data_IF_681910192759
#
_entry.id   IF_681910192759
#
_cell.length_a   1.000
_cell.length_b   1.000
_cell.length_c   1.000
_cell.angle_alpha   90.00
_cell.angle_beta   90.00
_cell.angle_gamma   90.00
#
_symmetry.space_group_name_H-M   'P 1'
#
loop_
_entity.id
_entity.type
_entity.pdbx_description
1 polymer ?
#
# COMPACT_ATOMS: atom_id res chain seq x y z
N UNK A 1 -45.61 -43.69 5.76
CA UNK A 1 -45.86 -42.76 4.75
C UNK A 1 -45.18 -41.56 5.11
N UNK A 2 -44.26 -41.00 5.04
CA UNK A 2 -43.45 -40.19 5.45
C UNK A 2 -42.64 -39.45 4.36
N UNK A 3 -43.34 -38.31 3.90
CA UNK A 3 -42.71 -37.49 2.10
C UNK A 3 -41.21 -36.75 2.86
N UNK A 4 -40.30 -37.10 2.42
CA UNK A 4 -39.20 -36.62 2.05
C UNK A 4 -39.08 -34.92 1.36
N UNK A 5 -39.18 -34.19 2.11
CA UNK A 5 -38.90 -32.52 1.66
C UNK A 5 -37.83 -32.54 0.93
N UNK A 6 -37.91 -32.04 -0.15
CA UNK A 6 -36.28 -32.19 -1.27
C UNK A 6 -36.48 -30.60 -1.09
N UNK A 7 -34.99 -30.11 -0.31
CA UNK A 7 -34.59 -28.91 -0.25
C UNK A 7 -34.07 -28.22 -1.35
N UNK A 8 -34.91 -27.46 -1.97
CA UNK A 8 -34.44 -26.64 -3.64
C UNK A 8 -33.29 -25.60 -2.90
N UNK A 9 -32.16 -26.15 -3.73
CA UNK A 9 -31.15 -25.59 -3.26
C UNK A 9 -31.04 -24.19 -4.54
N UNK A 10 -31.07 -22.91 -4.21
CA UNK A 10 -31.41 -21.29 -4.82
C UNK A 10 -30.02 -21.73 -5.50
N UNK A 11 -30.10 -21.62 -6.77
CA UNK A 11 -28.72 -21.42 -7.39
C UNK A 11 -28.40 -19.52 -7.64
N UNK A 12 -27.10 -19.59 -6.88
CA UNK A 12 -26.57 -17.95 -7.01
C UNK A 12 -26.87 -17.57 -8.23
N UNK A 13 -27.34 -16.21 -8.83
CA UNK A 13 -27.18 -15.42 -9.42
C UNK A 13 -25.85 -15.11 -10.03
N UNK A 14 -25.29 -15.31 -11.15
CA UNK A 14 -23.45 -14.76 -11.50
C UNK A 14 -23.78 -13.30 -11.37
N UNK A 15 -22.61 -13.01 -9.86
CA UNK A 15 -22.32 -12.09 -10.54
C UNK A 15 -21.76 -11.16 -11.61
N UNK A 16 -22.62 -9.73 -12.20
CA UNK A 16 -22.37 -9.63 -13.35
C UNK A 16 -20.51 -9.17 -13.80
N UNK A 17 -19.56 -9.52 -14.62
CA UNK A 17 -18.74 -10.07 -14.87
C UNK A 17 -17.79 -8.56 -14.74
N UNK A 18 -17.34 -8.46 -14.04
CA UNK A 18 -16.67 -6.60 -14.07
C UNK A 18 -15.10 -7.16 -14.84
N UNK A 19 -15.88 -6.84 -16.10
CA UNK A 19 -15.09 -6.61 -17.38
C UNK A 19 -13.43 -5.54 -16.95
N UNK A 20 -12.50 -6.28 -16.05
CA UNK A 20 -11.41 -5.43 -15.73
C UNK A 20 -10.87 -5.10 -17.31
N UNK A 21 -11.13 -3.53 -17.61
CA UNK A 21 -11.10 -3.03 -18.90
C UNK A 21 -9.39 -2.96 -18.95
N UNK A 22 -8.52 -3.68 -20.04
CA UNK A 22 -6.93 -3.53 -19.88
C UNK A 22 -6.89 -2.13 -20.50
N UNK A 23 -6.24 -1.05 -20.69
CA UNK A 23 -6.24 -0.22 -20.50
C UNK A 23 -4.60 -0.10 -21.48
N UNK A 24 -4.33 0.04 -22.44
CA UNK A 24 -2.79 0.67 -22.98
C UNK A 24 -2.82 1.96 -22.91
N UNK A 25 -1.64 2.14 -21.61
CA UNK A 25 -1.05 3.62 -21.97
C UNK A 25 -0.07 3.82 -22.74
N UNK A 26 -0.82 5.01 -23.45
CA UNK A 26 -0.23 5.67 -24.56
C UNK A 26 1.21 5.86 -24.03
N UNK A 27 2.25 6.15 -23.99
CA UNK A 27 3.25 6.59 -23.32
C UNK A 27 4.34 6.56 -24.44
N UNK A 28 5.39 7.09 -24.36
CA UNK A 28 6.73 7.16 -24.62
C UNK A 28 7.56 6.32 -24.45
N UNK A 29 8.96 5.68 -25.31
CA UNK A 29 9.64 4.76 -24.30
C UNK A 29 9.81 5.14 -22.98
N UNK A 30 10.39 6.45 -23.27
CA UNK A 30 11.30 7.34 -21.67
C UNK A 30 10.74 7.83 -20.56
N UNK A 31 8.72 7.56 -20.92
CA UNK A 31 7.92 7.98 -19.82
C UNK A 31 8.06 6.13 -19.43
N UNK A 32 7.89 5.65 -20.21
CA UNK A 32 7.56 4.07 -19.67
C UNK A 32 9.07 3.66 -18.34
N UNK A 33 10.03 4.61 -19.10
CA UNK A 33 11.24 3.77 -18.37
C UNK A 33 11.47 5.01 -16.80
N UNK A 34 10.82 6.52 -16.92
CA UNK A 34 10.98 6.84 -15.60
C UNK A 34 9.51 6.24 -14.86
N UNK A 35 8.49 5.78 -15.33
CA UNK A 35 7.16 5.12 -14.80
C UNK A 35 8.19 3.73 -13.68
N UNK A 36 8.96 3.02 -14.53
CA UNK A 36 9.37 1.98 -13.94
C UNK A 36 10.22 2.17 -12.61
N UNK A 37 10.88 3.05 -13.02
CA UNK A 37 12.28 3.49 -11.96
C UNK A 37 11.33 4.80 -11.02
N UNK A 38 10.44 5.03 -11.25
CA UNK A 38 9.51 5.86 -10.10
C UNK A 38 8.69 4.46 -9.12
N UNK A 39 8.61 3.52 -9.38
CA UNK A 39 7.71 2.37 -8.90
C UNK A 39 8.68 1.65 -7.86
N UNK A 40 10.17 1.55 -8.48
CA UNK A 40 11.35 0.75 -8.14
C UNK A 40 11.62 1.73 -6.99
N UNK A 41 11.59 2.61 -7.23
CA UNK A 41 12.24 3.51 -5.89
C UNK A 41 10.64 3.80 -4.91
N UNK A 42 9.74 3.61 -5.21
CA UNK A 42 8.64 3.60 -4.29
C UNK A 42 8.51 2.21 -3.28
N UNK A 43 9.00 1.50 -4.69
CA UNK A 43 8.80 -0.07 -3.10
C UNK A 43 9.79 -0.54 -2.52
N UNK A 44 11.02 0.46 -3.02
CA UNK A 44 12.67 0.53 -2.03
C UNK A 44 12.08 0.95 -0.79
N UNK A 45 11.73 2.05 -0.69
CA UNK A 45 10.65 3.08 -0.10
C UNK A 45 10.05 2.19 1.13
N UNK A 46 9.14 1.73 0.58
CA UNK A 46 7.89 0.89 1.26
C UNK A 46 8.19 -0.39 1.89
N UNK A 47 9.52 -0.97 1.99
CA UNK A 47 9.72 -2.22 1.83
C UNK A 47 10.36 -1.94 3.78
N UNK A 48 10.79 -1.03 3.56
CA UNK A 48 11.50 -0.91 5.56
C UNK A 48 10.46 -0.68 6.20
N UNK A 49 9.70 0.35 5.70
CA UNK A 49 8.44 0.42 6.58
C UNK A 49 7.43 -0.58 6.85
N UNK A 50 7.11 -1.56 5.99
CA UNK A 50 6.53 -2.58 6.71
C UNK A 50 6.76 -3.45 7.34
N UNK A 51 8.34 -3.66 7.46
CA UNK A 51 9.13 -3.99 8.58
C UNK A 51 9.25 -3.19 9.81
N UNK A 52 9.55 -2.34 9.93
CA UNK A 52 9.02 -1.48 10.91
C UNK A 52 7.99 -1.14 11.85
N UNK A 53 6.99 -1.35 10.77
CA UNK A 53 5.80 -1.30 11.41
C UNK A 53 5.08 -2.09 11.77
N UNK A 54 5.38 -3.57 11.01
CA UNK A 54 5.47 -4.97 11.55
C UNK A 54 6.10 -5.08 13.22
N UNK A 55 7.27 -4.75 13.09
CA UNK A 55 7.75 -4.62 14.42
C UNK A 55 7.11 -4.06 15.81
N UNK A 56 6.49 -2.97 15.19
CA UNK A 56 5.90 -2.11 16.42
C UNK A 56 4.64 -2.12 16.54
N UNK A 57 3.94 -3.38 15.75
CA UNK A 57 2.89 -3.30 15.82
C UNK A 57 1.99 -3.35 17.03
N UNK A 58 2.58 -4.15 18.36
CA UNK A 58 1.95 -4.01 19.57
C UNK A 58 1.06 -2.17 20.15
N UNK A 59 2.00 -1.44 19.50
CA UNK A 59 2.05 -0.28 19.82
C UNK A 59 1.46 0.64 19.37
N UNK A 60 1.25 -0.27 17.72
CA UNK A 60 0.83 0.94 17.20
C UNK A 60 -0.88 0.56 16.71
N UNK A 61 -1.34 -0.83 16.98
CA UNK A 61 -2.91 -1.49 16.88
C UNK A 61 -3.78 -0.83 17.50
N UNK A 62 -3.40 0.11 18.57
CA UNK A 62 -5.02 0.75 19.04
C UNK A 62 -5.02 2.04 18.97
N UNK A 63 -4.25 2.44 18.11
CA UNK A 63 -4.08 4.10 17.26
C UNK A 63 -5.27 4.37 16.42
N UNK A 64 -5.77 5.29 16.05
CA UNK A 64 -6.33 5.84 15.20
C UNK A 64 -5.61 5.45 13.50
N UNK A 65 -6.40 5.40 12.51
CA UNK A 65 -5.94 5.92 11.15
C UNK A 65 -4.85 7.10 10.73
N UNK A 66 -5.36 7.99 11.59
CA UNK A 66 -4.64 9.20 11.27
C UNK A 66 -3.66 9.48 12.35
N UNK A 67 -3.49 9.13 13.71
CA UNK A 67 -2.49 8.82 14.74
C UNK A 67 -1.73 7.90 14.05
N UNK A 68 -1.84 6.64 13.34
CA UNK A 68 -0.82 5.86 13.24
C UNK A 68 0.06 6.28 12.33
N UNK A 69 -0.95 7.20 11.10
CA UNK A 69 0.02 7.35 9.93
C UNK A 69 1.44 8.49 10.45
N UNK A 70 0.99 9.08 11.41
CA UNK A 70 1.65 10.92 12.14
C UNK A 70 2.69 9.72 13.17
N UNK A 71 2.51 8.71 13.93
CA UNK A 71 3.50 7.83 14.43
C UNK A 71 4.32 7.29 13.85
N UNK A 72 4.06 6.78 12.93
CA UNK A 72 4.72 5.70 11.88
C UNK A 72 5.92 7.14 11.49
N UNK A 73 5.44 8.33 10.54
CA UNK A 73 6.11 9.78 9.88
C UNK A 73 6.98 10.03 11.32
N UNK A 74 6.56 10.40 12.14
CA UNK A 74 7.91 10.76 13.53
C UNK A 74 8.66 9.94 13.80
N UNK A 75 8.52 7.98 13.41
CA UNK A 75 9.45 7.70 13.83
C UNK A 75 10.81 7.27 12.72
N UNK A 76 10.34 7.95 11.29
CA UNK A 76 11.00 7.53 10.06
C UNK A 76 11.81 9.07 9.88
N UNK A 77 11.32 10.06 9.83
CA UNK A 77 11.50 11.32 9.33
C UNK A 77 11.71 12.16 10.31
N UNK A 78 13.06 12.65 10.10
CA UNK A 78 13.49 13.92 10.59
C UNK A 78 12.84 14.95 10.13
N UNK A 79 12.45 15.98 10.95
CA UNK A 79 11.56 17.46 10.91
C UNK A 79 12.32 18.02 11.77
N UNK A 80 12.28 19.40 11.85
CA UNK A 80 12.83 20.72 12.92
C UNK A 80 11.85 20.05 14.11
N UNK A 81 10.85 19.88 14.30
CA UNK A 81 9.92 18.89 15.51
C UNK A 81 10.41 17.92 15.85
N UNK A 82 11.58 17.14 15.01
CA UNK A 82 11.70 16.25 15.36
C UNK A 82 13.14 15.44 14.74
N UNK A 83 13.71 15.94 15.84
CA UNK A 83 15.31 16.22 15.11
C UNK A 83 15.82 14.70 15.21
N UNK A 84 15.79 13.89 16.38
CA UNK A 84 16.27 12.81 16.96
C UNK A 84 14.71 11.60 16.44
N UNK A 85 14.76 11.35 14.92
CA UNK A 85 13.26 10.01 14.87
C UNK A 85 14.20 9.25 15.43
N UNK A 86 13.18 8.10 16.22
CA UNK A 86 13.73 6.77 17.03
C UNK A 86 14.28 5.89 16.41
N UNK A 87 14.53 5.71 14.69
CA UNK A 87 14.18 4.14 14.20
C UNK A 87 16.02 4.26 13.53
N UNK A 88 16.60 3.71 13.90
CA UNK A 88 18.33 4.10 13.29
C UNK A 88 18.40 2.90 12.40
N UNK A 89 18.00 2.26 11.59
CA UNK A 89 16.86 1.44 10.98
C UNK A 89 16.78 1.99 9.22
N UNK A 90 16.21 2.69 9.78
CA UNK A 90 15.72 3.52 8.64
C UNK A 90 16.67 4.77 8.11
N UNK A 91 17.33 5.42 9.30
CA UNK A 91 18.47 6.64 9.04
C UNK A 91 19.26 5.74 8.10
N UNK A 92 19.73 4.94 8.30
CA UNK A 92 20.94 3.90 7.60
C UNK A 92 20.21 3.67 6.22
N UNK A 93 19.56 2.90 5.75
CA UNK A 93 18.40 3.10 4.12
C UNK A 93 18.24 4.74 3.86
N UNK A 94 17.80 5.53 4.62
CA UNK A 94 17.96 7.20 3.95
C UNK A 94 19.46 7.47 3.62
N UNK A 95 20.48 6.88 4.60
CA UNK A 95 21.91 7.31 4.12
C UNK A 95 21.97 6.67 2.80
N UNK A 96 22.12 5.41 3.16
CA UNK A 96 22.43 4.66 1.67
C UNK A 96 21.87 4.70 0.37
N UNK A 97 20.59 5.62 0.65
CA UNK A 97 19.26 5.60 -0.79
C UNK A 97 19.46 7.25 -0.72
N UNK A 98 20.15 8.43 -1.12
CA UNK A 98 19.93 9.79 -0.56
C UNK A 98 18.52 10.44 -1.78
N UNK A 99 18.33 9.38 -2.34
CA UNK A 99 16.95 9.71 -3.22
C UNK A 99 15.65 10.14 -2.46
N UNK A 100 15.95 8.97 -0.85
CA UNK A 100 14.86 8.95 0.03
C UNK A 100 15.06 10.17 0.93
N UNK A 101 16.16 10.75 1.02
CA UNK A 101 16.40 12.15 2.19
C UNK A 101 15.42 13.04 1.87
N UNK A 102 14.77 13.34 0.10
CA UNK A 102 13.83 14.56 -0.53
C UNK A 102 12.96 13.89 -0.85
N UNK A 103 12.51 11.89 -0.48
CA UNK A 103 10.66 11.63 -0.84
C UNK A 103 10.21 12.52 -0.67
N UNK A 104 8.91 13.13 -1.82
CA UNK A 104 7.68 13.73 -1.52
C UNK A 104 6.68 13.40 -0.63
N UNK A 105 6.73 14.86 0.20
CA UNK A 105 5.73 14.24 1.33
C UNK A 105 4.46 13.80 0.97
N UNK A 106 4.03 13.37 0.02
CA UNK A 106 2.40 12.72 -0.02
C UNK A 106 2.75 11.08 -0.17
N UNK A 107 3.92 11.31 -1.40
CA UNK A 107 4.26 9.70 -1.69
C UNK A 107 4.55 8.97 -0.02
N UNK A 108 5.78 9.92 0.74
CA UNK A 108 5.78 9.03 2.03
C UNK A 108 4.89 8.79 2.70
N UNK A 109 3.66 9.82 3.11
CA UNK A 109 2.56 9.15 3.78
C UNK A 109 1.88 8.43 2.86
N UNK A 110 1.76 8.09 1.51
CA UNK A 110 1.10 6.88 1.11
C UNK A 110 1.84 5.67 1.13
N UNK A 111 3.24 5.81 1.30
CA UNK A 111 3.78 4.51 1.49
C UNK A 111 3.48 4.20 3.04
N UNK A 112 3.54 5.17 4.01
CA UNK A 112 3.07 4.65 5.03
C UNK A 112 1.78 4.33 5.49
N UNK A 113 0.55 4.50 4.99
CA UNK A 113 -0.38 4.20 4.64
C UNK A 113 -0.76 2.90 4.25
N UNK A 114 -0.07 2.42 3.45
CA UNK A 114 0.10 1.42 2.17
C UNK A 114 0.41 0.28 3.54
N UNK A 115 2.21 0.91 3.65
CA UNK A 115 2.52 -0.66 4.81
C UNK A 115 1.62 -0.57 6.29
N UNK A 116 0.75 0.17 6.85
CA UNK A 116 -0.24 -0.04 7.41
C UNK A 116 -1.00 -1.51 7.34
N UNK A 117 -1.29 -0.78 5.96
CA UNK A 117 -2.51 -2.00 5.45
C UNK A 117 -1.76 -3.08 4.84
N UNK A 118 -0.53 -3.20 4.87
CA UNK A 118 -0.07 -4.71 4.52
C UNK A 118 -0.49 -5.45 6.12
N UNK A 119 0.21 -4.65 6.55
CA UNK A 119 0.76 -5.22 7.92
C UNK A 119 -0.88 -5.43 8.77
N UNK A 120 -1.71 -4.53 8.82
CA UNK A 120 -3.35 -5.20 9.71
C UNK A 120 -3.37 -6.24 9.06
N UNK A 121 -3.66 -6.39 7.05
CA UNK A 121 -3.99 -7.15 6.88
C UNK A 121 -3.59 -8.69 6.68
N UNK A 122 -1.91 -8.36 7.55
CA UNK A 122 -1.35 -9.95 7.58
C UNK A 122 -1.79 -10.06 9.14
N UNK A 123 -1.78 -9.35 10.10
CA UNK A 123 -2.18 -9.77 11.10
C UNK A 123 -3.40 -10.17 11.76
N UNK A 124 -4.89 -10.08 11.18
CA UNK A 124 -5.68 -10.08 11.15
C UNK A 124 -6.07 -11.55 10.47
N UNK A 125 -5.52 -11.85 9.04
CA UNK A 125 -5.33 -13.13 8.56
C UNK A 125 -4.15 -14.16 9.60
N UNK A 126 -3.26 -13.52 10.29
CA UNK A 126 -2.36 -14.32 10.98
C UNK A 126 -3.48 -14.74 12.30
N UNK A 127 -3.94 -14.31 13.05
CA UNK A 127 -4.31 -14.28 14.28
C UNK A 127 -5.82 -15.04 14.04
N UNK A 128 -6.81 -14.78 12.68
CA UNK A 128 -7.75 -15.93 12.14
C UNK A 128 -7.03 -17.36 11.89
N UNK A 129 -5.96 -17.59 11.56
CA UNK A 129 -5.08 -18.46 11.22
C UNK A 129 -4.70 -19.59 12.63
N UNK A 130 -4.39 -18.43 13.20
CA UNK A 130 -4.05 -18.94 14.68
C UNK A 130 -5.31 -19.52 15.78
N UNK A 131 -6.71 -19.19 15.29
CA UNK A 131 -7.77 -19.42 15.78
C UNK A 131 -8.22 -20.52 15.45
N UNK A 132 -7.67 -21.22 14.38
CA UNK A 132 -8.21 -22.28 13.76
C UNK A 132 -9.04 -22.35 12.49
N UNK A 133 -9.64 -21.03 12.51
CA UNK A 133 -10.03 -20.48 11.26
C UNK A 133 -9.41 -20.77 10.01
N UNK A 134 -8.91 -21.66 9.12
CA UNK A 134 -8.51 -22.09 8.37
C UNK A 134 -9.37 -22.88 7.40
N UNK A 135 -9.14 -22.59 5.78
CA UNK A 135 -10.09 -23.48 4.86
C UNK A 135 -9.35 -25.06 4.88
N UNK A 136 -8.56 -25.63 5.48
CA UNK A 136 -8.03 -26.71 5.72
C UNK A 136 -6.93 -27.01 6.76
N UNK A 137 -7.17 -27.98 7.42
CA UNK A 137 -6.42 -28.48 8.70
C UNK A 137 -4.68 -28.28 8.31
N UNK A 138 -4.52 -28.77 7.05
CA UNK A 138 -2.82 -28.17 6.58
C UNK A 138 -2.74 -27.06 6.12
N UNK A 139 -3.69 -25.81 6.26
CA UNK A 139 -3.15 -24.67 4.89
C UNK A 139 -2.23 -24.21 6.51
N UNK A 140 -1.22 -24.14 5.62
CA UNK A 140 0.05 -22.75 5.62
C UNK A 140 0.02 -21.58 6.63
N UNK A 141 0.20 -21.22 6.89
CA UNK A 141 0.83 -19.22 7.92
C UNK A 141 0.44 -18.40 7.13
N UNK A 142 -0.08 -17.64 6.78
CA UNK A 142 0.10 -16.43 6.11
C UNK A 142 1.30 -15.98 5.79
N UNK A 143 1.98 -15.30 5.03
CA UNK A 143 3.32 -14.71 5.21
C UNK A 143 3.38 -13.39 5.14
N UNK A 144 3.78 -12.85 5.86
CA UNK A 144 4.12 -11.30 5.38
C UNK A 144 5.23 -11.19 4.37
N UNK A 145 4.20 -10.62 2.89
CA UNK A 145 5.01 -10.58 1.91
C UNK A 145 5.00 -8.58 2.03
N UNK A 146 6.56 -8.75 2.42
CA UNK A 146 6.79 -7.31 1.98
C UNK A 146 7.47 -6.66 1.09
N UNK A 147 7.67 -7.10 0.00
CA UNK A 147 8.00 -7.18 -1.59
C UNK A 147 6.50 -6.78 -2.11
N UNK A 148 6.22 -5.63 -1.99
CA UNK A 148 4.45 -5.60 -2.44
C UNK A 148 4.34 -5.38 -3.90
N UNK A 149 3.61 -5.62 -4.86
CA UNK A 149 3.75 -5.36 -6.37
C UNK A 149 3.11 -4.48 -6.34
N UNK A 150 3.11 -2.98 -5.49
CA UNK A 150 2.40 -1.89 -5.37
C UNK A 150 2.97 -0.81 -6.17
N UNK A 151 2.01 0.11 -6.76
CA UNK A 151 2.10 1.32 -7.14
C UNK A 151 2.10 1.87 -6.42
N UNK A 152 2.67 3.41 -6.91
CA UNK A 152 2.66 4.89 -5.94
C UNK A 152 1.64 5.43 -6.41
N UNK A 153 0.74 6.05 -5.48
CA UNK A 153 -0.07 7.22 -5.48
C UNK A 153 0.10 8.24 -6.43
N UNK A 154 -0.15 8.32 -7.93
CA UNK A 154 0.01 9.29 -8.69
C UNK A 154 -0.98 10.36 -8.89
N UNK A 155 -1.01 11.21 -8.28
CA UNK A 155 -2.09 12.70 -8.46
C UNK A 155 -2.04 13.46 -9.76
N UNK A 156 -4.19 13.68 -10.03
CA UNK A 156 -3.67 14.36 -11.44
C UNK A 156 -2.64 15.65 -11.48
N UNK A 157 -1.67 15.73 -11.94
CA UNK A 157 -1.14 17.16 -11.97
C UNK A 157 -2.70 18.49 -12.42
N UNK A 158 -2.01 19.42 -12.19
CA UNK A 158 -2.64 20.46 -13.03
C UNK A 158 -2.94 20.42 -14.10
N UNK A 159 -4.08 20.30 -15.06
CA UNK A 159 -4.18 20.51 -16.52
C UNK A 159 -3.45 21.91 -16.58
N UNK A 160 -2.68 21.88 -17.88
CA UNK A 160 -2.00 23.56 -18.32
C UNK A 160 -3.27 23.96 -19.12
N UNK A 161 -3.61 24.66 -18.92
CA UNK A 161 -4.86 25.11 -19.78
C UNK A 161 -4.45 25.23 -20.97
N UNK A 162 -5.03 24.44 -22.04
CA UNK A 162 -4.88 24.85 -23.34
C UNK A 162 -5.14 26.26 -23.76
N UNK A 163 -4.08 26.92 -24.18
CA UNK A 163 -3.85 28.40 -24.52
C UNK A 163 -4.66 28.18 -25.62
N UNK A 164 -5.66 28.83 -25.74
CA UNK A 164 -6.13 29.15 -26.85
C UNK A 164 -5.75 30.04 -27.75
N UNK A 165 -4.64 30.24 -28.36
CA UNK A 165 -4.45 31.26 -29.78
C UNK A 165 -6.05 32.15 -30.19
N UNK A 166 -6.70 32.97 -29.19
CA UNK A 166 -6.72 33.99 -29.73
C UNK A 166 -6.09 34.63 -30.26
N UNK A 167 -6.74 34.80 -31.49
CA UNK A 167 -6.29 35.70 -33.03
C UNK A 167 -6.38 36.84 -32.56
N UNK A 168 -5.22 38.15 -32.29
CA UNK A 168 -5.41 39.03 -32.52
C UNK A 168 -5.50 39.45 -34.09
N UNK A 169 -6.45 39.75 -34.84
CA UNK A 169 -6.76 40.47 -35.16
C UNK A 169 -8.13 41.59 -35.42
#
# INVERSE_FOLDING_TARGET
MGKKSKRKTKKSQPQPLIRTDVWRLVTTPEQKEMMLMTVTCYRKYLLPLVLIVNAQWSNLAPLSSLELVLAVEKMIHVTTANPNPKHSYYQKIVNKYPDHRKFPSYLRRAAIAEAIGIVSSFQIRYRSWQSGNRKKRTAKAPRLTAMCKTYPALYKGPKRGTRRHESFM
#
